data_IF_591729118940
#
_entry.id   IF_591729118940
#
_cell.length_a   1.000
_cell.length_b   1.000
_cell.length_c   1.000
_cell.angle_alpha   90.00
_cell.angle_beta   90.00
_cell.angle_gamma   90.00
#
_symmetry.space_group_name_H-M   'P 1'
#
loop_
_entity.id
_entity.type
_entity.pdbx_description
1 polymer ?
#
# COMPACT_ATOMS: atom_id res chain seq x y z
N UNK A 1 5.08 22.56 -11.01
CA UNK A 1 6.02 21.34 -10.35
C UNK A 1 7.48 21.89 -9.96
N UNK A 2 7.87 21.68 -9.15
CA UNK A 2 9.06 22.42 -8.49
C UNK A 2 10.47 21.16 -8.82
N UNK A 3 11.23 21.77 -8.76
CA UNK A 3 12.42 21.18 -9.32
C UNK A 3 13.04 20.94 -7.99
N UNK A 4 13.88 19.76 -7.31
CA UNK A 4 14.38 19.69 -6.05
C UNK A 4 15.92 20.13 -6.21
N UNK A 5 16.09 21.11 -5.26
CA UNK A 5 17.54 21.65 -4.76
C UNK A 5 18.52 20.81 -4.14
N UNK A 6 19.56 20.90 -3.84
CA UNK A 6 20.72 20.01 -3.17
C UNK A 6 19.90 19.86 -1.51
N UNK A 7 19.54 21.11 -1.29
CA UNK A 7 19.11 21.14 0.36
C UNK A 7 18.28 20.66 0.60
N UNK A 8 17.15 20.45 -0.28
CA UNK A 8 16.10 19.16 -0.49
C UNK A 8 15.93 18.09 -0.60
N UNK A 9 16.81 17.85 -1.38
CA UNK A 9 17.28 15.86 -1.59
C UNK A 9 17.81 15.82 0.10
N UNK A 10 19.01 16.81 0.50
CA UNK A 10 19.35 16.20 1.57
C UNK A 10 18.18 16.03 3.03
N UNK A 11 17.14 17.04 2.59
CA UNK A 11 16.19 17.25 3.18
C UNK A 11 15.32 15.69 3.63
N UNK A 12 14.83 15.06 2.04
CA UNK A 12 14.27 14.49 2.00
C UNK A 12 15.37 12.67 2.60
N UNK A 13 16.18 12.76 2.38
CA UNK A 13 17.53 11.94 2.91
C UNK A 13 17.35 11.53 4.30
N UNK A 14 17.02 13.22 5.01
CA UNK A 14 17.23 13.07 6.74
C UNK A 14 15.70 12.59 6.92
N UNK A 15 14.66 13.49 6.47
CA UNK A 15 13.44 13.18 6.94
C UNK A 15 13.19 11.22 6.81
N UNK A 16 13.46 10.34 5.22
CA UNK A 16 13.30 9.29 5.39
C UNK A 16 14.19 8.44 6.16
N UNK A 17 15.22 8.69 6.89
CA UNK A 17 16.29 8.32 8.06
C UNK A 17 15.70 8.47 9.00
N UNK A 18 15.09 9.36 9.48
CA UNK A 18 14.46 10.28 10.68
C UNK A 18 13.02 8.38 11.01
N UNK A 19 12.09 8.84 9.45
CA UNK A 19 11.07 7.50 9.55
C UNK A 19 12.14 6.53 9.99
N UNK A 20 12.81 5.73 9.25
CA UNK A 20 13.90 4.25 9.63
C UNK A 20 13.71 4.13 11.41
N UNK A 21 14.13 5.55 11.81
CA UNK A 21 14.36 5.37 13.46
C UNK A 21 13.04 5.36 14.55
N UNK A 22 12.01 6.03 13.62
CA UNK A 22 11.09 5.93 14.26
C UNK A 22 10.20 4.64 14.75
N UNK A 23 9.15 4.46 15.69
CA UNK A 23 8.29 3.31 16.27
C UNK A 23 7.24 3.11 15.23
N UNK A 24 6.67 2.17 14.49
CA UNK A 24 5.49 2.19 13.76
C UNK A 24 4.25 2.78 14.29
N UNK A 25 4.10 2.81 15.48
CA UNK A 25 3.08 3.64 16.72
C UNK A 25 3.03 5.25 16.93
N UNK A 26 4.53 5.65 16.10
CA UNK A 26 4.69 7.21 16.59
C UNK A 26 3.89 8.28 15.38
N UNK A 27 2.91 8.11 15.50
CA UNK A 27 2.06 8.71 15.04
C UNK A 27 2.25 10.51 14.35
N UNK A 28 2.62 10.97 15.59
CA UNK A 28 3.09 12.35 15.83
C UNK A 28 3.89 12.75 14.77
N UNK A 29 4.80 12.06 14.52
CA UNK A 29 6.16 12.33 13.61
C UNK A 29 5.94 11.76 12.51
N UNK A 30 5.85 10.47 12.50
CA UNK A 30 5.49 9.48 11.34
C UNK A 30 4.75 9.90 9.76
N UNK A 31 3.45 10.74 10.83
CA UNK A 31 2.29 11.06 9.65
C UNK A 31 2.23 11.90 9.21
N UNK A 32 3.26 12.86 9.43
CA UNK A 32 3.79 14.01 8.63
C UNK A 32 5.03 13.90 7.59
N UNK A 33 5.57 13.37 8.24
CA UNK A 33 7.16 12.64 7.49
C UNK A 33 6.37 11.75 6.44
N UNK A 34 5.79 10.73 6.29
CA UNK A 34 5.49 10.24 5.54
C UNK A 34 4.53 11.14 4.00
N UNK A 35 3.59 11.81 4.46
CA UNK A 35 2.95 12.91 3.86
C UNK A 35 3.86 13.60 3.52
N UNK A 36 4.91 14.33 3.95
CA UNK A 36 6.13 14.75 3.11
C UNK A 36 6.55 14.55 1.83
N UNK A 37 7.20 12.72 2.60
CA UNK A 37 7.75 12.13 1.49
C UNK A 37 6.81 11.45 0.25
N UNK A 38 5.44 11.61 0.50
CA UNK A 38 4.85 11.29 -0.43
C UNK A 38 4.44 12.79 -1.26
N UNK A 39 4.46 14.09 -0.73
CA UNK A 39 3.98 14.77 -1.85
C UNK A 39 5.35 15.01 -2.55
N UNK A 40 6.49 15.06 -1.86
CA UNK A 40 7.52 15.56 -2.39
C UNK A 40 8.10 14.68 -3.89
N UNK A 41 7.08 13.91 -3.76
CA UNK A 41 7.56 12.44 -5.07
C UNK A 41 6.38 12.96 -6.05
N UNK A 42 4.93 14.36 -5.78
CA UNK A 42 4.48 14.41 -6.69
C UNK A 42 4.29 15.64 -7.09
N UNK A 43 5.20 16.49 -6.02
CA UNK A 43 5.13 17.61 -6.67
C UNK A 43 6.01 17.86 -7.56
N UNK A 44 7.55 17.25 -7.75
CA UNK A 44 8.39 17.02 -8.28
C UNK A 44 8.43 16.92 -9.83
N UNK A 45 9.91 17.53 -10.69
CA UNK A 45 9.95 17.75 -12.15
C UNK A 45 10.53 15.68 -11.89
N UNK A 46 9.68 15.31 -13.38
CA UNK A 46 10.47 13.74 -13.56
C UNK A 46 11.80 13.49 -13.25
N UNK A 47 12.57 14.48 -13.62
CA UNK A 47 14.13 14.29 -13.36
C UNK A 47 14.13 14.13 -11.92
N UNK A 48 13.81 15.22 -10.66
CA UNK A 48 14.23 15.49 -9.86
C UNK A 48 13.34 14.21 -9.17
N UNK A 49 12.23 13.47 -9.15
CA UNK A 49 11.22 12.54 -9.14
C UNK A 49 12.06 11.36 -9.18
N UNK A 50 13.10 11.42 -10.04
CA UNK A 50 13.74 9.62 -10.20
C UNK A 50 14.70 9.59 -9.00
N UNK A 51 15.38 11.14 -9.10
CA UNK A 51 17.03 11.32 -7.68
C UNK A 51 15.96 10.57 -6.77
N UNK A 52 15.21 11.22 -6.03
CA UNK A 52 13.95 11.12 -5.24
C UNK A 52 13.72 9.61 -4.80
N UNK A 53 13.09 9.21 -5.47
CA UNK A 53 12.54 7.66 -5.98
C UNK A 53 13.87 6.77 -5.36
N UNK A 54 14.64 6.83 -5.90
CA UNK A 54 16.32 6.14 -5.51
C UNK A 54 16.93 6.54 -3.96
N UNK A 55 16.52 7.86 -3.96
CA UNK A 55 16.83 7.95 -2.21
C UNK A 55 16.10 7.45 -1.30
N UNK A 56 14.82 6.80 -1.85
CA UNK A 56 13.70 6.39 -0.77
C UNK A 56 13.75 5.16 -0.85
N UNK A 57 14.20 4.81 -1.92
CA UNK A 57 14.20 3.28 -2.06
C UNK A 57 15.62 2.32 -1.73
N UNK A 58 16.80 3.49 -1.75
CA UNK A 58 17.59 3.01 -0.93
C UNK A 58 17.65 2.74 0.48
N UNK A 59 16.88 3.76 0.94
CA UNK A 59 17.03 3.21 2.42
C UNK A 59 15.69 2.21 3.12
N UNK A 60 16.73 0.99 3.32
CA UNK A 60 16.31 0.23 3.94
C UNK A 60 15.80 0.48 5.29
N UNK A 61 15.65 1.18 5.65
CA UNK A 61 14.95 1.35 7.59
C UNK A 61 13.27 1.98 7.46
N UNK A 62 13.38 2.69 6.40
CA UNK A 62 11.89 3.48 6.18
C UNK A 62 11.29 2.12 5.15
N UNK A 63 11.99 1.60 4.29
CA UNK A 63 10.98 0.59 3.62
C UNK A 63 10.54 -0.74 4.84
N UNK A 64 11.59 -1.15 5.80
CA UNK A 64 10.74 -1.91 6.99
C UNK A 64 9.81 -1.09 7.83
N UNK A 65 9.86 0.25 8.16
CA UNK A 65 8.94 0.60 9.20
C UNK A 65 7.87 0.94 8.15
N UNK A 66 7.77 1.19 6.70
CA UNK A 66 6.91 1.10 6.40
C UNK A 66 5.84 -0.28 5.95
N UNK A 67 6.41 -1.13 5.89
CA UNK A 67 5.97 -2.54 6.10
C UNK A 67 5.08 -2.98 7.33
N UNK A 68 6.08 -3.06 8.27
CA UNK A 68 5.12 -2.76 9.68
C UNK A 68 4.46 -1.88 10.24
N UNK A 69 4.14 -0.85 9.02
CA UNK A 69 3.18 0.27 9.31
C UNK A 69 1.80 0.08 8.62
N UNK A 70 2.12 -0.98 7.49
CA UNK A 70 1.15 -1.53 6.64
C UNK A 70 0.58 -2.66 7.01
N UNK A 71 1.68 -3.43 8.13
CA UNK A 71 0.89 -4.80 8.98
C UNK A 71 0.06 -4.09 10.16
N UNK A 72 0.43 -3.51 10.64
CA UNK A 72 -0.32 -2.68 11.95
C UNK A 72 -1.85 -2.32 10.91
N UNK A 73 -2.15 -2.67 9.92
CA UNK A 73 -3.27 -2.11 9.47
C UNK A 73 -3.96 -4.08 9.86
N UNK A 74 -3.47 -4.42 9.90
CA UNK A 74 -4.03 -5.71 9.96
C UNK A 74 -4.57 -6.34 11.60
N UNK A 75 -3.69 -5.83 12.63
CA UNK A 75 -3.81 -6.18 13.49
C UNK A 75 -4.82 -4.97 14.43
N UNK A 76 -5.17 -4.13 13.78
CA UNK A 76 -6.31 -3.37 14.56
C UNK A 76 -7.17 -3.32 14.10
N UNK A 77 -8.07 -3.26 15.29
CA UNK A 77 -9.51 -3.42 16.01
C UNK A 77 -10.08 -2.45 15.93
N UNK A 78 -10.96 -2.40 14.70
CA UNK A 78 -11.87 -0.95 14.15
C UNK A 78 -12.58 -0.51 15.76
N UNK A 79 -12.23 0.51 16.12
CA UNK A 79 -13.19 1.07 16.92
C UNK A 79 -14.75 1.04 16.93
N UNK A 80 -16.08 1.34 17.64
CA UNK A 80 -17.20 0.70 17.31
C UNK A 80 -17.98 2.18 17.23
N UNK A 81 -17.15 3.49 16.52
CA UNK A 81 -18.00 4.89 16.27
C UNK A 81 -16.98 5.16 15.69
N UNK A 82 -17.91 6.18 14.51
CA UNK A 82 -17.45 6.13 13.28
C UNK A 82 -17.25 7.96 12.94
N UNK A 83 -16.65 8.57 14.22
CA UNK A 83 -17.15 10.20 13.75
C UNK A 83 -15.73 10.78 13.17
N UNK A 84 -14.34 10.31 13.46
CA UNK A 84 -13.66 10.79 13.47
C UNK A 84 -12.42 9.97 12.84
N UNK A 85 -11.39 10.72 11.97
CA UNK A 85 -9.87 9.70 11.18
C UNK A 85 -9.04 9.45 12.62
N UNK A 86 -8.46 8.73 13.28
CA UNK A 86 -7.79 8.45 14.35
C UNK A 86 -5.74 8.73 13.98
N UNK A 87 -5.50 9.47 14.63
CA UNK A 87 -4.39 9.47 14.14
C UNK A 87 -3.38 8.34 13.40
N UNK A 88 -3.80 7.25 14.13
CA UNK A 88 -3.25 5.83 13.39
C UNK A 88 -4.02 5.51 12.02
N UNK A 89 -5.04 5.97 11.88
CA UNK A 89 -5.66 6.06 10.53
C UNK A 89 -5.39 6.53 9.60
N UNK A 90 -5.17 7.73 10.06
CA UNK A 90 -4.48 9.30 8.85
C UNK A 90 -2.75 8.36 8.59
N UNK A 91 -1.96 8.06 9.49
CA UNK A 91 -0.72 7.33 9.53
C UNK A 91 -0.88 6.04 8.51
N UNK A 92 -1.25 5.06 8.51
CA UNK A 92 -2.28 4.01 7.72
C UNK A 92 -2.77 4.68 6.37
N UNK A 93 -3.40 5.54 6.15
CA UNK A 93 -3.29 6.03 4.88
C UNK A 93 -2.17 6.74 3.94
N UNK A 94 -1.14 7.55 4.60
CA UNK A 94 -0.18 8.16 4.65
C UNK A 94 0.71 7.28 4.21
N UNK A 95 0.81 6.03 4.74
CA UNK A 95 1.73 4.66 4.72
C UNK A 95 1.08 4.04 3.24
N UNK A 96 -0.20 3.91 3.15
CA UNK A 96 -0.76 2.98 1.59
C UNK A 96 -0.70 4.36 1.08
N UNK A 97 -0.67 4.92 0.64
CA UNK A 97 -0.32 6.02 -0.19
C UNK A 97 1.07 6.35 -0.85
N UNK A 98 2.05 6.26 0.21
CA UNK A 98 3.53 6.45 0.13
C UNK A 98 3.57 5.09 -0.69
N UNK A 99 3.66 3.89 -0.43
CA UNK A 99 3.86 2.68 -0.68
C UNK A 99 3.53 2.45 -1.95
N UNK A 100 2.21 2.83 -2.64
CA UNK A 100 1.81 2.59 -3.77
C UNK A 100 2.06 3.89 -4.75
N UNK A 101 2.93 5.18 -4.27
CA UNK A 101 3.56 5.84 -5.18
C UNK A 101 5.12 5.64 -5.60
N UNK A 102 5.57 4.60 -4.16
CA UNK A 102 7.08 4.23 -4.52
C UNK A 102 6.73 3.31 -5.24
N UNK A 103 5.63 1.88 -5.05
CA UNK A 103 5.58 1.03 -6.38
C UNK A 103 5.15 1.72 -7.69
N UNK A 104 4.61 2.96 -7.88
CA UNK A 104 4.42 3.59 -9.64
C UNK A 104 5.70 3.79 -9.94
N UNK A 105 6.30 4.54 -8.72
CA UNK A 105 7.77 5.48 -9.20
C UNK A 105 8.90 4.01 -10.10
N UNK A 106 8.83 3.28 -8.79
CA UNK A 106 9.86 2.31 -9.20
C UNK A 106 9.78 1.62 -10.41
N UNK A 107 8.19 1.56 -10.97
CA UNK A 107 8.26 0.50 -12.01
C UNK A 107 8.42 1.61 -13.12
N UNK A 108 7.82 2.97 -13.15
CA UNK A 108 8.08 3.73 -14.09
C UNK A 108 9.80 4.58 -14.60
N UNK A 109 10.91 4.35 -13.55
CA UNK A 109 11.81 4.59 -13.56
C UNK A 109 12.91 3.35 -13.46
N UNK A 110 12.69 2.24 -13.54
CA UNK A 110 12.81 0.91 -13.34
C UNK A 110 14.50 0.66 -12.07
N UNK A 111 13.64 1.58 -10.84
CA UNK A 111 14.54 1.91 -10.02
C UNK A 111 15.14 0.43 -9.40
N UNK A 112 16.25 0.19 -8.93
CA UNK A 112 16.77 -0.83 -7.78
C UNK A 112 16.34 -0.71 -6.70
N UNK A 113 15.56 -1.64 -5.90
CA UNK A 113 15.21 -1.68 -5.12
C UNK A 113 15.76 -2.62 -3.71
N UNK A 114 16.44 -1.91 -3.16
CA UNK A 114 17.41 -2.50 -1.82
C UNK A 114 16.86 -3.42 -0.84
N UNK A 115 15.58 -3.54 -0.27
CA UNK A 115 14.62 -4.27 -0.17
C UNK A 115 13.23 -4.33 -0.70
N UNK A 116 12.37 -5.73 -0.29
CA UNK A 116 11.28 -5.84 -0.81
C UNK A 116 10.15 -5.65 0.45
N UNK A 117 9.13 -4.91 -0.07
CA UNK A 117 7.87 -5.45 0.99
C UNK A 117 7.41 -6.22 0.72
N UNK A 118 6.63 -7.22 2.08
CA UNK A 118 6.09 -8.47 2.26
C UNK A 118 4.79 -8.14 2.09
N UNK A 119 3.34 -8.22 1.33
CA UNK A 119 2.51 -7.70 1.67
C UNK A 119 1.37 -8.76 1.38
N UNK A 120 0.49 -9.49 2.13
CA UNK A 120 -0.66 -10.13 2.04
C UNK A 120 -1.83 -9.83 1.72
N UNK A 121 -1.90 -10.34 0.30
CA UNK A 121 -3.45 -9.65 -0.08
C UNK A 121 -4.17 -10.24 -0.09
N UNK A 122 -4.55 -11.51 0.55
CA UNK A 122 -5.70 -12.27 0.96
C UNK A 122 -6.36 -10.97 2.34
N UNK A 123 -5.19 -10.26 3.04
CA UNK A 123 -5.92 -9.62 4.26
C UNK A 123 -5.92 -8.12 3.75
N UNK A 124 -4.89 -7.47 2.54
CA UNK A 124 -5.82 -6.41 2.15
C UNK A 124 -7.27 -6.57 1.35
N UNK A 125 -7.69 -7.92 0.72
CA UNK A 125 -8.78 -7.91 -0.05
C UNK A 125 -10.00 -7.84 1.17
N UNK A 126 -9.41 -8.50 1.93
CA UNK A 126 -10.33 -8.85 3.60
C UNK A 126 -10.44 -7.50 4.02
N UNK A 127 -9.87 -6.47 4.22
CA UNK A 127 -9.31 -5.22 4.67
C UNK A 127 -10.67 -4.48 3.38
N UNK A 128 -10.69 -4.59 2.34
CA UNK A 128 -11.87 -3.65 1.25
C UNK A 128 -12.94 -4.11 1.39
N UNK A 129 -13.19 -6.05 1.54
CA UNK A 129 -15.01 -6.27 1.47
C UNK A 129 -15.12 -5.67 3.10
N UNK A 130 -14.52 -6.31 3.94
CA UNK A 130 -15.14 -6.51 5.40
C UNK A 130 -15.42 -4.78 5.61
N UNK A 131 -16.36 -3.91 4.69
CA UNK A 131 -16.12 -2.31 4.83
C UNK A 131 -16.95 -2.42 6.14
N UNK A 132 -17.09 -3.32 7.46
CA UNK A 132 -17.46 -2.57 8.64
C UNK A 132 -17.17 -1.66 9.31
N UNK A 133 -17.54 -0.54 9.42
CA UNK A 133 -16.70 1.00 10.01
C UNK A 133 -15.07 1.34 9.74
N UNK A 134 -14.61 1.27 8.34
CA UNK A 134 -13.54 1.83 7.92
C UNK A 134 -13.80 2.78 7.73
N UNK A 135 -12.81 4.16 7.97
CA UNK A 135 -12.55 5.30 7.22
C UNK A 135 -12.60 5.71 5.69
N UNK A 136 -13.29 6.13 4.87
CA UNK A 136 -13.46 5.86 3.60
C UNK A 136 -11.50 6.38 3.44
N UNK A 137 -11.19 7.21 3.60
CA UNK A 137 -9.65 7.59 3.17
C UNK A 137 -8.60 6.36 2.98
N UNK A 138 -9.05 5.48 4.39
CA UNK A 138 -8.35 4.33 4.39
C UNK A 138 -8.53 3.43 3.55
N UNK A 139 -9.83 3.09 2.78
CA UNK A 139 -9.94 2.07 1.71
C UNK A 139 -10.01 3.28 0.41
N UNK A 140 -9.74 3.85 0.06
CA UNK A 140 -9.38 4.71 -1.12
C UNK A 140 -7.68 4.29 -1.17
N UNK A 141 -6.98 4.76 -0.17
CA UNK A 141 -5.49 4.38 0.31
C UNK A 141 -4.83 2.55 -0.43
N UNK A 142 -5.89 1.90 0.51
CA UNK A 142 -5.33 0.42 -0.17
C UNK A 142 -6.09 0.06 -1.43
N UNK A 143 -7.33 1.04 -1.92
CA UNK A 143 -7.67 0.84 -3.27
C UNK A 143 -6.67 1.50 -4.21
N UNK A 144 -5.75 2.22 -4.02
CA UNK A 144 -5.01 3.03 -4.82
C UNK A 144 -3.56 2.16 -4.91
N UNK A 145 -3.09 1.34 -3.29
CA UNK A 145 -1.79 0.31 -3.95
C UNK A 145 -2.75 -0.72 -4.51
N UNK A 146 -3.62 -1.28 -4.32
CA UNK A 146 -4.25 -2.50 -5.39
C UNK A 146 -3.70 -2.41 -6.54
N UNK A 147 -4.29 -0.81 -6.96
CA UNK A 147 -4.80 -0.31 -8.20
C UNK A 147 -3.29 -0.71 -8.76
N UNK A 148 -2.42 0.38 -8.53
CA UNK A 148 -0.92 0.40 -8.38
C UNK A 148 -0.47 -1.10 -8.87
N UNK A 149 -0.47 -2.11 -8.05
CA UNK A 149 0.12 -3.38 -7.77
C UNK A 149 -0.85 -4.18 -9.49
N UNK A 150 -2.07 -4.42 -9.36
CA UNK A 150 -2.51 -4.93 -10.30
C UNK A 150 -2.16 -4.40 -12.16
N UNK A 151 -2.07 -3.13 -12.17
CA UNK A 151 -1.45 -2.02 -13.10
C UNK A 151 0.48 -3.07 -13.65
N UNK A 152 0.71 -3.23 -12.56
CA UNK A 152 1.93 -3.73 -12.60
C UNK A 152 2.18 -5.66 -12.69
N UNK A 153 1.04 -5.76 -13.11
CA UNK A 153 0.51 -7.63 -13.30
C UNK A 153 1.33 -8.13 -11.82
N UNK A 154 1.05 -7.66 -10.60
CA UNK A 154 1.88 -8.45 -9.62
C UNK A 154 3.45 -8.48 -9.80
N UNK A 155 4.26 -8.17 -10.73
CA UNK A 155 5.58 -7.52 -10.94
C UNK A 155 6.54 -6.48 -10.51
N UNK A 156 6.80 -6.57 -9.28
CA UNK A 156 7.65 -5.75 -8.75
C UNK A 156 8.77 -6.15 -8.10
N UNK A 157 9.79 -5.82 -8.25
CA UNK A 157 11.00 -5.54 -7.50
C UNK A 157 10.82 -4.83 -5.90
N UNK A 158 9.68 -4.06 -6.01
CA UNK A 158 9.46 -3.57 -4.17
C UNK A 158 8.74 -4.36 -3.29
N UNK A 159 7.73 -5.07 -4.32
CA UNK A 159 6.92 -5.52 -3.60
C UNK A 159 6.24 -7.11 -4.07
N UNK A 160 6.66 -7.87 -2.74
CA UNK A 160 6.45 -9.20 -2.99
C UNK A 160 5.07 -9.96 -2.58
N UNK A 161 4.84 -10.00 -2.89
CA UNK A 161 2.63 -10.32 -2.96
C UNK A 161 2.65 -11.50 -2.10
N UNK A 162 2.20 -11.89 -1.27
CA UNK A 162 2.10 -13.49 -0.38
C UNK A 162 0.36 -13.17 -0.75
N UNK A 163 -0.06 -14.61 -1.12
CA UNK A 163 -1.55 -14.81 -0.92
C UNK A 163 -1.29 -16.06 0.43
N UNK A 164 -1.49 -15.98 1.35
CA UNK A 164 -1.95 -17.29 2.82
C UNK A 164 -3.39 -18.10 2.09
N UNK A 165 -3.58 -18.70 1.45
CA UNK A 165 -4.42 -19.56 1.80
C UNK A 165 -4.66 -20.30 2.92
N UNK A 166 -6.15 -19.91 3.31
CA UNK A 166 -6.32 -20.24 4.47
C UNK A 166 -6.68 -21.86 4.60
N UNK A 167 -5.77 -22.96 3.90
CA UNK A 167 -6.26 -23.62 4.02
C UNK A 167 -4.88 -24.70 5.28
N UNK A 168 -4.73 -24.31 6.46
CA UNK A 168 -4.54 -25.24 7.25
C UNK A 168 -4.41 -26.33 6.92
N UNK A 169 -3.39 -26.94 6.36
CA UNK A 169 -2.60 -28.39 6.73
C UNK A 169 -2.80 -29.18 5.42
N UNK A 170 -1.44 -28.85 4.69
CA UNK A 170 -1.11 -29.93 4.03
C UNK A 170 0.62 -29.44 3.95
N UNK A 171 1.25 -30.20 4.23
CA UNK A 171 3.01 -30.23 3.98
C UNK A 171 3.10 -30.32 2.69
N UNK A 172 3.62 -29.01 1.91
CA UNK A 172 3.87 -29.35 0.90
C UNK A 172 5.18 -27.89 0.54
N UNK A 173 6.66 -28.40 -0.19
CA UNK A 173 7.79 -27.86 0.07
C UNK A 173 7.55 -26.28 -0.59
N UNK A 174 7.73 -25.20 0.18
CA UNK A 174 8.35 -24.11 -0.73
C UNK A 174 8.83 -24.08 -1.68
N UNK A 175 8.26 -24.00 -3.04
CA UNK A 175 8.89 -24.14 -4.15
C UNK A 175 10.48 -22.41 -4.16
N UNK A 176 11.68 -22.73 -4.12
CA UNK A 176 12.68 -21.74 -4.77
C UNK A 176 11.93 -20.90 -5.29
N UNK A 177 12.42 -20.02 -4.35
CA UNK A 177 11.41 -18.40 -4.43
C UNK A 177 12.21 -17.66 -5.28
N UNK A 178 13.09 -17.86 -6.41
CA UNK A 178 13.70 -16.82 -6.75
C UNK A 178 14.17 -17.25 -8.78
N UNK A 179 13.93 -18.63 -9.11
CA UNK A 179 14.14 -19.17 -10.77
C UNK A 179 13.13 -19.18 -11.46
N UNK A 180 11.89 -18.76 -10.84
CA UNK A 180 10.56 -19.20 -11.83
C UNK A 180 9.64 -17.78 -11.62
N UNK A 181 9.95 -17.08 -10.54
CA UNK A 181 8.33 -16.03 -10.45
C UNK A 181 8.61 -15.26 -11.75
N UNK A 182 9.34 -14.99 -12.76
CA UNK A 182 9.64 -14.07 -14.00
C UNK A 182 8.54 -14.52 -14.66
N UNK A 183 8.28 -15.74 -14.40
CA UNK A 183 7.57 -16.76 -15.61
C UNK A 183 6.20 -16.63 -15.06
N UNK A 184 5.70 -16.60 -13.88
CA UNK A 184 4.24 -17.41 -13.17
C UNK A 184 3.84 -16.40 -12.11
N UNK A 185 3.82 -14.91 -12.45
CA UNK A 185 3.88 -14.00 -11.02
C UNK A 185 2.37 -14.86 -10.26
N UNK A 186 1.61 -15.43 -10.70
CA UNK A 186 0.62 -15.79 -9.16
C UNK A 186 0.31 -16.91 -9.72
N UNK A 187 0.28 -18.36 -9.43
CA UNK A 187 -0.05 -19.22 -9.79
C UNK A 187 -1.73 -19.62 -9.91
N UNK A 188 -2.02 -20.31 -11.16
CA UNK A 188 -3.18 -20.59 -11.03
C UNK A 188 -4.54 -20.25 -10.05
N UNK A 189 -4.39 -20.90 -9.06
CA UNK A 189 -4.54 -20.70 -7.93
C UNK A 189 -5.08 -19.82 -7.23
N UNK A 190 -3.83 -18.77 -7.02
CA UNK A 190 -4.00 -17.49 -6.52
C UNK A 190 -4.61 -16.55 -7.90
N UNK A 191 -4.86 -16.61 -8.84
CA UNK A 191 -5.57 -15.96 -10.10
C UNK A 191 -6.94 -16.40 -10.14
N UNK A 192 -7.76 -17.32 -9.39
CA UNK A 192 -8.87 -17.90 -9.29
C UNK A 192 -9.05 -17.15 -7.67
N UNK A 193 -8.40 -17.13 -6.44
CA UNK A 193 -8.50 -16.79 -5.51
C UNK A 193 -8.93 -14.94 -5.27
N UNK A 194 -8.19 -14.54 -6.13
CA UNK A 194 -7.98 -12.91 -6.88
C UNK A 194 -9.36 -12.84 -7.66
N UNK A 195 -10.02 -13.74 -8.70
CA UNK A 195 -10.66 -13.44 -9.24
C UNK A 195 -12.12 -13.26 -8.20
N UNK A 196 -12.18 -14.36 -7.59
CA UNK A 196 -13.46 -14.64 -6.46
C UNK A 196 -13.46 -13.68 -5.49
N UNK A 197 -12.51 -13.17 -5.00
CA UNK A 197 -12.12 -11.97 -4.15
C UNK A 197 -12.69 -10.78 -4.78
N UNK A 198 -12.40 -10.40 -5.78
CA UNK A 198 -12.66 -9.29 -6.98
C UNK A 198 -14.06 -9.40 -7.39
N UNK A 199 -14.57 -10.24 -7.45
CA UNK A 199 -16.01 -11.00 -7.86
C UNK A 199 -17.10 -10.16 -6.52
N UNK A 200 -16.68 -10.62 -5.68
CA UNK A 200 -17.23 -10.35 -3.71
C UNK A 200 -17.11 -8.99 -3.78
N UNK A 201 -16.46 -8.32 -4.31
CA UNK A 201 -15.97 -6.61 -4.18
C UNK A 201 -16.75 -5.97 -4.93
N UNK A 202 -17.26 -6.41 -6.75
CA UNK A 202 -17.86 -5.95 -7.27
C UNK A 202 -19.41 -6.09 -6.62
N UNK A 203 -19.65 -7.62 -5.78
CA UNK A 203 -20.88 -7.14 -5.62
C UNK A 203 -20.96 -6.78 -4.45
N UNK A 204 -20.47 -6.40 -3.72
CA UNK A 204 -20.60 -5.55 -2.57
C UNK A 204 -20.68 -4.50 -2.87
N UNK A 205 -20.07 -3.96 -3.67
CA UNK A 205 -20.23 -2.51 -3.75
C UNK A 205 -21.26 -2.30 -5.01
N UNK A 206 -21.92 -3.07 -5.57
CA UNK A 206 -23.66 -3.08 -6.05
C UNK A 206 -24.33 -3.17 -5.20
N UNK A 207 -24.61 -3.97 -3.93
CA UNK A 207 -25.20 -4.17 -3.14
C UNK A 207 -25.33 -2.89 -2.46
N UNK A 208 -24.27 -2.37 -2.72
CA UNK A 208 -24.10 -1.01 -1.68
C UNK A 208 -24.96 0.09 -2.72
N UNK A 209 -24.49 0.65 -3.62
CA UNK A 209 -24.99 1.12 -4.67
C UNK A 209 -26.73 1.40 -5.02
N UNK A 210 -27.18 -0.07 -4.86
CA UNK A 210 -28.36 -0.39 -5.21
C UNK A 210 -29.01 0.25 -3.99
N UNK A 211 -29.08 0.29 -2.52
CA UNK A 211 -29.06 0.08 -1.60
C UNK A 211 -29.42 1.76 -0.72
N UNK A 212 -28.71 2.38 -1.34
CA UNK A 212 -29.07 4.16 -1.09
C UNK A 212 -30.56 4.51 -1.56
N UNK A 213 -31.32 4.37 -1.13
CA UNK A 213 -32.61 5.00 -1.39
C UNK A 213 -32.56 5.99 -2.04
N UNK A 214 -33.33 6.33 -3.32
CA UNK A 214 -33.08 7.90 -3.44
C UNK A 214 -34.84 8.69 -2.56
N UNK A 215 -33.91 9.12 -1.77
CA UNK A 215 -34.76 9.80 -0.92
C UNK A 215 -34.52 10.97 -1.00
N UNK A 216 -35.52 12.05 -1.94
CA UNK A 216 -35.95 13.31 -2.62
C UNK A 216 -35.98 13.18 -3.95
N UNK A 217 -36.91 12.36 -4.86
CA UNK A 217 -37.27 13.07 -6.10
C UNK A 217 -38.98 13.02 -5.79
N UNK A 218 -39.99 13.79 -5.95
CA UNK A 218 -41.61 13.92 -6.39
C UNK A 218 -42.62 14.02 -5.81
N UNK A 219 -43.52 14.82 -5.72
CA UNK A 219 -43.95 15.77 -6.92
C UNK A 219 -43.72 17.19 -6.24
#
# INVERSE_FOLDING_TARGET
MRELDSTDFKLLHQVSNLCGKCRPRDTDLLQPSLNFLYWSLHQTTPCSQQRAVAVLLSNVSLLELLQKVLECTWTRSFPSEPAYLSPEDALLCSGWLLAASLLIYQHRYNAEVHQTLTLDLTEALNAIIFRKKKPVLLLVSIMQFLRAVLRQNFFSSLVVIIIQNTARGATQPQPSLLEDAALHPLAMQQVFSLLVSLQNLLVHVYLQVYKTPALGQRP
#
